data_IF_325855333560
#
_entry.id   IF_325855333560
#
_cell.length_a   1.000
_cell.length_b   1.000
_cell.length_c   1.000
_cell.angle_alpha   90.00
_cell.angle_beta   90.00
_cell.angle_gamma   90.00
#
_symmetry.space_group_name_H-M   'P 1'
#
loop_
_entity.id
_entity.type
_entity.pdbx_description
1 polymer ?
#
# COMPACT_ATOMS: atom_id res chain seq x y z
N UNK A 1 8.41 2.07 -17.15
CA UNK A 1 9.49 2.35 -16.11
C UNK A 1 9.03 1.86 -15.31
N UNK A 2 9.37 0.41 -14.14
CA UNK A 2 9.03 -0.32 -12.99
C UNK A 2 9.22 0.88 -11.98
N UNK A 3 8.17 1.15 -11.61
CA UNK A 3 8.33 1.63 -10.03
C UNK A 3 9.19 1.14 -9.21
N UNK A 4 10.06 1.67 -8.44
CA UNK A 4 11.03 1.06 -7.63
C UNK A 4 11.12 1.61 -6.34
N UNK A 5 10.71 0.42 -5.12
CA UNK A 5 10.51 0.79 -4.01
C UNK A 5 12.11 1.07 -3.27
N UNK A 6 12.16 1.75 -2.50
CA UNK A 6 13.42 2.05 -1.69
C UNK A 6 13.29 2.66 -0.12
N UNK A 7 14.12 2.76 0.80
CA UNK A 7 14.60 2.97 1.73
C UNK A 7 13.65 4.42 1.60
N UNK A 8 13.92 5.25 1.29
CA UNK A 8 13.64 6.66 0.66
C UNK A 8 12.07 6.77 0.86
N UNK A 9 11.02 5.60 0.42
CA UNK A 9 9.85 5.44 0.32
C UNK A 9 8.93 5.17 1.60
N UNK A 10 10.10 4.84 2.59
CA UNK A 10 9.31 4.70 4.14
C UNK A 10 8.42 5.91 4.56
N UNK A 11 7.86 5.86 4.92
CA UNK A 11 6.77 6.90 5.58
C UNK A 11 5.87 7.64 4.38
N UNK A 12 6.33 7.46 3.19
CA UNK A 12 5.28 7.57 2.01
C UNK A 12 3.46 7.01 2.44
N UNK A 13 2.52 7.90 1.84
CA UNK A 13 1.71 6.99 1.92
C UNK A 13 1.26 6.54 0.80
N UNK A 14 0.26 5.12 0.71
CA UNK A 14 0.16 4.65 0.23
C UNK A 14 -1.63 4.81 -0.25
N UNK A 15 -1.37 4.95 -1.51
CA UNK A 15 -2.72 5.09 -2.29
C UNK A 15 -3.23 4.29 -3.25
N UNK A 16 -4.85 4.48 -3.95
CA UNK A 16 -5.07 3.42 -4.68
C UNK A 16 -4.89 3.94 -6.00
N UNK A 17 -4.84 2.98 -7.12
CA UNK A 17 -4.78 3.83 -8.38
C UNK A 17 -6.51 5.20 -8.87
N UNK A 18 -7.50 4.94 -7.62
CA UNK A 18 -8.35 6.07 -7.65
C UNK A 18 -7.85 7.19 -6.76
N UNK A 19 -6.42 7.29 -6.08
CA UNK A 19 -6.46 8.30 -4.84
C UNK A 19 -6.61 8.30 -3.68
N UNK A 20 -7.22 6.82 -3.76
CA UNK A 20 -7.64 6.39 -2.19
C UNK A 20 -6.86 6.59 -0.78
N UNK A 21 -6.55 6.62 0.22
CA UNK A 21 -5.30 6.22 1.00
C UNK A 21 -5.34 5.00 1.50
N UNK A 22 -4.58 4.17 1.46
CA UNK A 22 -4.92 2.54 2.34
C UNK A 22 -3.90 2.46 3.43
N UNK A 23 -2.55 3.68 3.54
CA UNK A 23 -1.88 3.29 4.45
C UNK A 23 -0.06 3.84 4.37
N UNK A 24 0.08 3.97 5.26
CA UNK A 24 1.72 4.45 5.05
C UNK A 24 2.61 3.08 4.99
N UNK A 25 3.56 3.28 4.41
CA UNK A 25 4.70 2.76 4.11
C UNK A 25 5.85 2.44 5.56
N UNK A 26 5.72 0.99 6.12
CA UNK A 26 6.38 1.14 7.28
C UNK A 26 7.63 1.03 7.56
N UNK A 27 7.86 -0.22 6.54
CA UNK A 27 9.06 -0.60 5.81
C UNK A 27 9.83 -0.89 4.66
N UNK A 28 10.43 -0.90 3.92
CA UNK A 28 11.15 -1.45 2.75
C UNK A 28 12.11 -1.91 2.97
N UNK A 29 12.01 -3.87 2.58
CA UNK A 29 13.26 -4.93 2.43
C UNK A 29 13.46 -5.26 1.46
N UNK A 30 14.28 -5.16 0.80
CA UNK A 30 14.79 -5.89 -0.81
C UNK A 30 13.68 -5.67 -1.99
N UNK A 31 13.26 -4.86 -2.24
CA UNK A 31 12.39 -4.17 -2.94
C UNK A 31 10.75 -4.51 -2.60
N UNK A 32 10.37 -4.26 -1.08
CA UNK A 32 9.05 -5.02 -0.73
C UNK A 32 9.14 -3.73 -0.05
N UNK A 33 7.85 -3.04 -0.05
CA UNK A 33 7.05 -2.48 1.25
C UNK A 33 6.28 -2.81 2.17
N UNK A 34 6.36 -2.70 3.72
CA UNK A 34 5.73 -2.94 4.42
C UNK A 34 4.29 -1.89 4.73
N UNK A 35 3.29 -1.87 4.40
CA UNK A 35 2.31 -1.08 4.62
C UNK A 35 1.76 -1.56 5.82
N UNK A 36 1.52 -0.06 6.68
CA UNK A 36 0.52 -0.31 8.24
C UNK A 36 -1.00 0.69 7.73
N UNK A 37 -1.55 -0.29 7.70
CA UNK A 37 -3.48 -0.09 6.76
C UNK A 37 -4.02 0.69 8.11
N UNK A 38 -4.31 1.99 7.60
CA UNK A 38 -4.93 2.93 8.38
C UNK A 38 -6.16 2.30 8.85
N UNK A 39 -6.50 1.80 10.15
CA UNK A 39 -7.61 1.33 10.83
C UNK A 39 -9.06 1.97 10.57
N UNK A 40 -8.92 3.29 10.21
CA UNK A 40 -9.74 4.16 10.08
C UNK A 40 -10.04 4.13 8.59
N UNK A 41 -9.82 3.89 7.71
CA UNK A 41 -9.94 3.65 6.33
C UNK A 41 -10.20 1.77 5.75
N UNK A 42 -9.81 1.15 6.22
CA UNK A 42 -9.43 -0.26 6.15
C UNK A 42 -11.48 -0.55 6.55
N UNK A 43 -12.24 0.18 6.66
CA UNK A 43 -13.63 -0.04 7.06
C UNK A 43 -14.58 0.14 5.88
N UNK A 44 -14.31 0.85 4.89
CA UNK A 44 -15.07 1.11 3.69
C UNK A 44 -14.41 -0.12 2.39
N UNK A 45 -12.68 -0.13 2.56
CA UNK A 45 -12.00 -0.81 1.49
C UNK A 45 -12.46 -2.65 1.76
N UNK A 46 -12.23 -2.90 2.94
CA UNK A 46 -12.42 -4.45 3.44
C UNK A 46 -14.23 -5.24 3.41
N UNK A 47 -15.14 -4.43 3.45
CA UNK A 47 -16.24 -4.75 3.17
C UNK A 47 -16.73 -5.78 1.85
N UNK A 48 -15.89 -4.72 0.77
CA UNK A 48 -16.10 -5.33 -0.83
C UNK A 48 -15.49 -6.37 -1.06
N UNK A 49 -13.82 -6.33 -0.96
CA UNK A 49 -13.16 -7.63 -1.28
C UNK A 49 -13.02 -8.95 -0.38
N UNK A 50 -13.63 -9.05 0.55
CA UNK A 50 -13.83 -10.36 1.38
C UNK A 50 -12.33 -10.69 1.95
N UNK A 51 -11.48 -9.96 1.83
CA UNK A 51 -10.05 -9.80 2.87
C UNK A 51 -10.37 -9.65 4.19
N UNK A 52 -11.00 -10.96 4.84
CA UNK A 52 -11.33 -11.37 6.29
C UNK A 52 -10.09 -11.49 6.41
N UNK A 53 -9.08 -11.08 7.13
CA UNK A 53 -8.26 -10.99 8.26
C UNK A 53 -8.74 -9.79 9.65
N UNK A 54 -9.31 -10.61 10.28
CA UNK A 54 -8.92 -10.47 11.62
C UNK A 54 -7.40 -10.45 12.47
N UNK A 55 -7.06 -9.22 11.95
CA UNK A 55 -5.27 -9.20 12.58
C UNK A 55 -4.66 -7.65 11.59
N UNK A 56 -4.76 -6.69 12.40
CA UNK A 56 -3.96 -5.46 11.92
C UNK A 56 -2.46 -5.55 11.23
N UNK A 57 -2.36 -6.34 10.38
CA UNK A 57 -0.69 -6.75 10.07
C UNK A 57 -0.51 -6.11 9.13
N UNK A 58 0.81 -5.55 8.69
CA UNK A 58 0.99 -4.93 8.01
C UNK A 58 0.99 -5.72 6.46
N UNK A 59 0.49 -4.91 5.46
CA UNK A 59 0.71 -5.68 4.03
C UNK A 59 1.58 -5.52 3.54
N UNK A 60 2.41 -6.41 2.56
CA UNK A 60 3.55 -6.18 2.00
C UNK A 60 3.18 -6.15 0.23
N UNK A 61 3.58 -4.91 -0.17
CA UNK A 61 3.43 -4.46 -1.41
C UNK A 61 4.71 -4.71 -2.39
N UNK A 62 4.66 -4.68 -3.29
CA UNK A 62 5.81 -5.50 -4.40
C UNK A 62 6.15 -4.24 -5.99
N UNK A 63 7.07 -4.44 -6.08
CA UNK A 63 7.06 -3.56 -7.93
C UNK A 63 6.05 -3.97 -8.45
N UNK A 64 5.93 -5.26 -8.80
CA UNK A 64 5.04 -5.91 -9.57
C UNK A 64 3.26 -4.95 -9.41
N UNK A 65 3.07 -4.74 -7.88
CA UNK A 65 1.81 -4.36 -7.46
C UNK A 65 2.19 -2.58 -7.43
N UNK A 66 2.87 -1.81 -8.07
CA UNK A 66 3.12 -0.47 -8.35
C UNK A 66 2.33 -0.10 -9.76
N UNK A 67 1.90 0.91 -9.86
CA UNK A 67 1.34 1.79 -11.28
C UNK A 67 2.50 2.94 -10.89
N UNK A 68 3.15 3.76 -9.82
CA UNK A 68 3.84 5.04 -10.06
C UNK A 68 3.98 4.81 -8.19
N UNK A 69 5.40 5.18 -8.56
CA UNK A 69 5.65 5.99 -7.39
C UNK A 69 6.68 7.12 -7.72
N UNK A 70 5.88 8.22 -6.41
CA UNK A 70 6.37 9.91 -6.63
C UNK A 70 6.34 10.36 -5.53
N UNK A 71 5.11 11.09 -4.74
CA UNK A 71 5.13 11.75 -3.74
C UNK A 71 4.53 10.77 -2.76
N UNK A 72 3.66 10.00 -3.67
CA UNK A 72 2.94 8.81 -2.87
C UNK A 72 3.33 7.21 -3.69
N UNK A 73 2.59 6.71 -3.18
CA UNK A 73 2.96 5.05 -3.80
C UNK A 73 1.61 4.52 -4.21
N UNK A 74 1.13 4.66 -5.74
CA UNK A 74 0.19 4.52 -6.13
C UNK A 74 0.10 3.06 -6.54
N UNK A 75 -0.84 2.29 -5.85
CA UNK A 75 -0.73 0.92 -6.64
C UNK A 75 -1.92 0.40 -7.42
N UNK A 76 -1.49 -0.40 -8.28
CA UNK A 76 -1.82 -1.42 -9.55
C UNK A 76 -3.05 -1.80 -9.21
N UNK A 77 -4.21 -1.42 -8.76
CA UNK A 77 -5.06 -2.54 -8.41
C UNK A 77 -6.54 -1.87 -8.71
N UNK A 78 -8.02 -2.32 -8.60
CA UNK A 78 -8.96 -2.09 -8.34
C UNK A 78 -8.96 -3.11 -6.78
N UNK A 79 -8.90 -2.01 -5.64
CA UNK A 79 -9.48 -2.72 -4.64
C UNK A 79 -10.39 -2.39 -4.01
#
# INVERSE_FOLDING_TARGET
>A
MTAQLTDDDVGKTVVDAEGKELGIVATVENGRAAVDPNPSLAEQVLASIGWGGEDEEDYVVTEDMLERVDADVVLRGEL
#
